data_IF_230061182739
#
_entry.id   IF_230061182739
#
_cell.length_a   1.000
_cell.length_b   1.000
_cell.length_c   1.000
_cell.angle_alpha   90.00
_cell.angle_beta   90.00
_cell.angle_gamma   90.00
#
_symmetry.space_group_name_H-M   'P 1'
#
loop_
_entity.id
_entity.type
_entity.pdbx_description
1 polymer ?
#
# COMPACT_ATOMS: atom_id res chain seq x y z
N UNK A 1 18.73 -15.55 -9.77
CA UNK A 1 18.68 -15.36 -8.44
C UNK A 1 18.43 -13.92 -8.11
N UNK A 2 17.69 -13.56 -7.82
CA UNK A 2 17.90 -12.01 -6.88
C UNK A 2 16.51 -12.03 -5.98
N UNK A 3 17.28 -12.42 -5.20
CA UNK A 3 16.40 -12.78 -3.75
C UNK A 3 16.89 -11.32 -3.05
N UNK A 4 16.51 -10.22 -3.07
CA UNK A 4 17.10 -8.90 -3.10
C UNK A 4 15.49 -8.86 -1.62
N UNK A 5 16.22 -8.85 -0.35
CA UNK A 5 15.56 -9.08 0.56
C UNK A 5 14.91 -7.35 1.09
N UNK A 6 13.38 -7.23 1.47
CA UNK A 6 12.97 -5.92 1.40
C UNK A 6 14.03 -5.29 2.96
N UNK A 7 14.48 -3.99 2.64
CA UNK A 7 14.92 -3.69 3.98
C UNK A 7 13.61 -2.80 4.93
N UNK A 8 14.22 -2.25 5.72
CA UNK A 8 13.40 -1.17 7.28
C UNK A 8 12.35 -0.60 6.60
N UNK A 9 13.28 0.02 5.22
CA UNK A 9 12.37 1.33 4.60
C UNK A 9 11.81 1.27 3.80
N UNK A 10 11.88 -0.13 3.18
CA UNK A 10 10.49 -0.48 2.52
C UNK A 10 9.87 -0.87 2.97
N UNK A 11 10.08 -1.42 4.32
CA UNK A 11 8.59 -1.93 5.01
C UNK A 11 7.84 -1.27 5.39
N UNK A 12 8.22 0.00 5.73
CA UNK A 12 7.86 1.25 6.37
C UNK A 12 7.61 2.38 5.53
N UNK A 13 7.62 2.41 4.46
CA UNK A 13 6.96 3.33 3.23
C UNK A 13 5.47 2.70 2.61
N UNK A 14 5.32 1.11 2.54
CA UNK A 14 4.40 0.18 2.55
C UNK A 14 3.31 0.38 3.63
N UNK A 15 3.26 0.23 4.35
CA UNK A 15 2.96 0.69 6.10
C UNK A 15 2.22 1.76 6.08
N UNK A 16 3.17 3.03 5.70
CA UNK A 16 3.07 4.59 5.50
C UNK A 16 1.59 5.05 4.41
N UNK A 17 1.53 4.03 3.92
CA UNK A 17 0.69 4.20 2.67
C UNK A 17 -0.87 3.79 2.76
N UNK A 18 -0.07 2.53 3.67
CA UNK A 18 -1.71 1.84 4.16
C UNK A 18 -2.25 1.92 4.89
N UNK A 19 -1.55 2.97 6.26
CA UNK A 19 -1.63 3.44 7.43
C UNK A 19 -2.22 4.85 6.63
N UNK A 20 -2.10 5.56 5.74
CA UNK A 20 -3.05 6.55 5.47
C UNK A 20 -3.91 6.15 4.98
N UNK A 21 -4.17 5.17 4.28
CA UNK A 21 -5.70 4.49 3.56
C UNK A 21 -6.52 4.12 5.03
N UNK A 22 -5.87 4.36 6.27
CA UNK A 22 -7.11 3.62 7.44
C UNK A 22 -6.84 1.75 7.42
N UNK A 23 -5.65 1.17 6.92
CA UNK A 23 -5.83 -0.15 6.48
C UNK A 23 -4.75 -0.32 7.81
N UNK A 24 -5.45 -1.61 8.37
CA UNK A 24 -4.78 -2.04 10.00
C UNK A 24 -3.78 -2.67 9.32
N UNK A 25 -2.36 -2.42 10.26
CA UNK A 25 -1.56 -3.69 9.70
C UNK A 25 -1.20 -4.96 9.77
N UNK A 26 -2.67 -5.41 10.55
CA UNK A 26 -2.65 -6.62 10.66
C UNK A 26 -3.46 -7.57 9.38
N UNK A 27 -4.04 -6.78 8.33
CA UNK A 27 -4.86 -6.45 7.22
C UNK A 27 -3.52 -6.80 6.15
N UNK A 28 -2.54 -6.35 6.46
CA UNK A 28 -1.50 -6.68 5.84
C UNK A 28 -0.30 -6.88 5.52
N UNK A 29 -0.04 -7.99 4.40
CA UNK A 29 0.83 -8.80 3.94
C UNK A 29 1.91 -8.47 3.33
N UNK A 30 3.44 -8.24 3.61
CA UNK A 30 4.34 -7.92 3.01
C UNK A 30 5.13 -9.04 2.87
N UNK A 31 5.94 -9.45 1.51
CA UNK A 31 6.69 -10.57 1.18
C UNK A 31 8.05 -10.08 1.42
N UNK A 32 8.75 -10.76 2.18
CA UNK A 32 10.00 -10.18 2.89
C UNK A 32 11.39 -10.20 1.65
N UNK A 33 11.11 -10.94 0.84
CA UNK A 33 11.55 -10.67 -0.74
C UNK A 33 11.15 -10.12 -1.80
N UNK A 34 11.77 -9.39 -2.71
CA UNK A 34 11.35 -8.48 -3.66
C UNK A 34 11.05 -9.78 -4.77
N UNK A 35 10.60 -9.45 -5.78
CA UNK A 35 10.02 -10.44 -7.01
C UNK A 35 9.56 -9.54 -8.10
N UNK A 36 10.39 -9.44 -9.50
CA UNK A 36 10.04 -8.83 -10.48
C UNK A 36 8.98 -9.57 -11.86
N UNK A 37 7.93 -9.08 -12.02
CA UNK A 37 7.35 -7.73 -11.57
C UNK A 37 6.27 -8.34 -10.09
N UNK A 38 6.47 -7.08 -9.55
CA UNK A 38 5.74 -6.66 -7.52
C UNK A 38 4.58 -6.89 -7.99
N UNK A 39 3.48 -7.22 -6.67
CA UNK A 39 2.19 -7.70 -6.84
C UNK A 39 1.32 -6.52 -5.46
N UNK A 40 0.23 -6.78 -6.25
CA UNK A 40 -0.98 -6.14 -5.00
C UNK A 40 -1.79 -6.99 -5.36
N UNK A 41 -2.69 -7.69 -4.29
CA UNK A 41 -3.57 -8.49 -4.11
C UNK A 41 -4.35 -8.53 -3.13
N UNK A 42 -5.61 -9.03 -3.04
CA UNK A 42 -6.54 -8.87 -2.17
C UNK A 42 -7.13 -10.20 -1.94
N UNK A 43 -6.17 -10.94 -0.84
CA UNK A 43 -6.92 -12.51 -0.41
C UNK A 43 -8.20 -12.19 -0.09
N UNK A 44 -8.47 -14.07 0.23
CA UNK A 44 -10.02 -14.08 0.74
C UNK A 44 -9.53 -13.32 1.82
N UNK A 45 -10.94 -13.15 2.35
CA UNK A 45 -10.83 -12.72 3.84
C UNK A 45 -10.35 -10.92 4.17
N UNK A 46 -10.34 -10.39 2.93
CA UNK A 46 -9.95 -8.81 2.76
C UNK A 46 -8.47 -8.55 3.46
N UNK A 47 -7.46 -9.17 3.34
CA UNK A 47 -5.95 -9.34 3.66
C UNK A 47 -5.45 -8.58 2.42
N UNK A 48 -4.48 -7.68 2.16
CA UNK A 48 -3.84 -7.15 1.18
C UNK A 48 -2.64 -7.72 1.06
N UNK A 49 -2.04 -8.43 0.13
CA UNK A 49 -0.56 -9.02 -0.13
C UNK A 49 0.23 -8.24 -0.92
N UNK A 50 0.99 -8.14 -0.61
CA UNK A 50 2.05 -6.76 -1.22
C UNK A 50 3.50 -7.66 -1.25
N UNK A 51 4.14 -7.27 -2.58
CA UNK A 51 5.30 -7.62 -3.30
C UNK A 51 5.74 -7.22 -3.99
N UNK A 52 6.97 -6.12 -3.41
CA UNK A 52 7.98 -5.03 -3.82
C UNK A 52 8.70 -5.42 -5.08
N UNK A 53 8.32 -5.12 -6.36
CA UNK A 53 9.23 -5.23 -7.46
C UNK A 53 10.90 -5.21 -6.74
N UNK A 54 11.57 -5.84 -7.61
CA UNK A 54 12.81 -5.39 -7.80
C UNK A 54 13.58 -4.57 -8.42
N UNK A 55 12.77 -4.28 -9.53
CA UNK A 55 13.03 -3.00 -10.15
C UNK A 55 12.03 -1.81 -9.94
N UNK A 56 13.05 -0.33 -9.93
CA UNK A 56 12.29 0.65 -9.70
C UNK A 56 12.98 0.94 -8.10
N UNK A 57 11.98 2.02 -7.66
CA UNK A 57 11.80 2.42 -6.27
C UNK A 57 10.87 2.27 -5.35
N UNK A 58 10.87 1.68 -4.06
CA UNK A 58 9.97 1.78 -2.88
C UNK A 58 8.87 2.87 -3.12
N UNK A 59 8.99 4.08 -3.53
CA UNK A 59 8.42 5.27 -3.52
C UNK A 59 7.55 5.16 -4.44
N UNK A 60 8.39 5.19 -5.92
CA UNK A 60 7.28 4.85 -7.06
C UNK A 60 5.97 3.47 -7.14
N UNK A 61 6.39 2.51 -6.20
CA UNK A 61 5.62 1.43 -6.20
C UNK A 61 4.61 1.83 -5.16
N UNK A 62 5.06 2.58 -4.22
CA UNK A 62 4.21 3.14 -3.01
C UNK A 62 2.66 3.97 -3.45
N UNK A 63 2.98 4.90 -4.72
CA UNK A 63 2.26 5.28 -5.04
C UNK A 63 1.45 4.39 -6.08
N UNK A 64 1.77 3.12 -7.01
CA UNK A 64 0.99 2.64 -7.16
C UNK A 64 0.12 1.12 -6.81
N UNK A 65 0.85 0.90 -5.32
CA UNK A 65 0.07 0.57 -3.85
C UNK A 65 -1.19 1.20 -3.66
N UNK A 66 -1.03 2.65 -3.68
CA UNK A 66 -2.17 3.77 -3.33
C UNK A 66 -3.13 3.98 -4.65
N UNK A 67 -2.75 3.69 -5.35
CA UNK A 67 -3.77 3.74 -6.41
C UNK A 67 -4.52 2.70 -6.91
N UNK A 68 -3.98 1.20 -6.57
CA UNK A 68 -4.64 0.21 -6.58
C UNK A 68 -5.87 -0.18 -5.58
N UNK A 69 -5.21 0.39 -4.51
CA UNK A 69 -6.06 0.31 -3.49
C UNK A 69 -7.49 1.32 -3.51
N UNK A 70 -7.38 2.66 -4.15
CA UNK A 70 -8.19 3.42 -4.66
C UNK A 70 -9.23 2.46 -5.15
N UNK A 71 -8.54 2.00 -6.36
CA UNK A 71 -9.30 0.92 -7.49
C UNK A 71 -10.07 -0.18 -6.33
N UNK A 72 -9.43 -0.19 -5.74
CA UNK A 72 -10.28 -1.71 -4.68
C UNK A 72 -11.50 -1.34 -3.57
N UNK A 73 -11.94 0.11 -3.56
CA UNK A 73 -12.56 1.00 -2.90
C UNK A 73 -12.20 1.41 -1.24
N UNK A 74 -10.44 1.73 -1.34
CA UNK A 74 -10.06 2.22 -0.41
C UNK A 74 -9.68 3.41 -0.38
N UNK A 75 -10.39 4.89 0.32
CA UNK A 75 -9.81 6.30 0.38
C UNK A 75 -8.58 6.34 1.32
N UNK A 76 -7.56 7.41 0.91
CA UNK A 76 -6.90 7.99 1.65
C UNK A 76 -7.70 8.73 2.99
N UNK A 77 -7.62 8.64 3.85
CA UNK A 77 -7.88 9.17 5.04
C UNK A 77 -7.43 10.82 5.18
N UNK A 78 -6.46 11.12 4.34
CA UNK A 78 -5.95 12.69 4.17
C UNK A 78 -6.71 13.72 4.46
N UNK A 79 -7.46 13.82 5.17
CA UNK A 79 -8.04 15.15 5.36
C UNK A 79 -8.72 15.97 4.48
N UNK A 80 -9.63 15.40 3.20
CA UNK A 80 -10.71 16.45 2.42
C UNK A 80 -12.19 16.28 3.38
N UNK A 81 -11.54 16.35 4.77
CA UNK A 81 -13.10 16.96 5.63
C UNK A 81 -12.58 18.91 5.25
N UNK A 82 -12.20 18.82 3.69
CA UNK A 82 -13.25 20.63 3.69
C UNK A 82 -14.01 20.39 2.35
N UNK A 83 -14.84 20.83 2.84
CA UNK A 83 -16.25 20.90 1.55
C UNK A 83 -17.33 19.59 2.07
N UNK A 84 -18.81 20.03 2.48
CA UNK A 84 -19.30 20.84 2.43
C UNK A 84 -20.73 20.93 2.95
N UNK A 85 -20.84 20.91 4.84
CA UNK A 85 -22.81 21.74 4.44
C UNK A 85 -22.84 22.51 5.37
N UNK A 86 -23.00 23.87 4.51
CA UNK A 86 -23.56 25.00 5.53
C UNK A 86 -24.90 24.73 5.92
N UNK A 87 -25.38 25.20 7.07
CA UNK A 87 -26.86 25.57 7.37
C UNK A 87 -27.09 26.51 8.62
N UNK A 88 -26.96 27.44 8.10
CA UNK A 88 -28.36 29.16 9.21
C UNK A 88 -27.47 29.26 10.37
#
# INVERSE_FOLDING_TARGET
MPDEIINMTDMGTIFSVTDAMGIHRESVSVELTKEDPGSINRADGGKIEITIPETGTVEEFAQLLQAELEGMGYESQDLDDEDDEDVD
#
